data_IF_691083264356
#
_entry.id   IF_691083264356
#
_cell.length_a   1.000
_cell.length_b   1.000
_cell.length_c   1.000
_cell.angle_alpha   90.00
_cell.angle_beta   90.00
_cell.angle_gamma   90.00
#
_symmetry.space_group_name_H-M   'P 1'
#
loop_
_entity.id
_entity.type
_entity.pdbx_description
1 polymer ?
#
# COMPACT_ATOMS: atom_id res chain seq x y z
N UNK A 1 5.55 8.71 25.77
CA UNK A 1 5.46 7.76 24.42
C UNK A 1 4.97 8.92 23.47
N UNK A 2 5.91 8.94 22.54
CA UNK A 2 5.92 10.63 21.36
C UNK A 2 4.32 9.53 20.37
N UNK A 3 3.81 9.75 20.05
CA UNK A 3 2.27 9.25 19.12
C UNK A 3 2.87 9.56 17.46
N UNK A 4 3.22 8.66 16.63
CA UNK A 4 4.12 9.37 15.28
C UNK A 4 2.97 10.10 14.76
N UNK A 5 3.77 11.52 14.19
CA UNK A 5 2.89 12.40 13.69
C UNK A 5 2.68 12.10 12.41
N UNK A 6 0.90 11.41 12.56
CA UNK A 6 0.36 11.17 11.27
C UNK A 6 -0.03 12.59 10.58
N UNK A 7 0.59 13.01 9.93
CA UNK A 7 0.14 14.18 9.19
C UNK A 7 -1.30 14.82 9.61
N UNK A 8 -1.41 16.57 10.04
CA UNK A 8 -2.00 17.27 10.68
C UNK A 8 -3.48 17.03 9.71
N UNK A 9 -4.67 17.13 10.52
CA UNK A 9 -5.99 17.41 10.50
C UNK A 9 -6.50 17.61 8.88
N UNK A 10 -6.86 16.98 8.03
CA UNK A 10 -7.16 17.60 6.26
C UNK A 10 -5.29 16.96 5.30
N UNK A 11 -4.88 16.60 5.92
CA UNK A 11 -3.51 16.33 4.94
C UNK A 11 -3.30 14.20 5.40
N UNK A 12 -4.34 13.70 4.10
CA UNK A 12 -4.32 12.74 4.10
C UNK A 12 -2.92 11.61 4.09
N UNK A 13 -2.00 10.34 4.80
CA UNK A 13 -0.96 9.83 4.25
C UNK A 13 -1.16 9.37 3.37
N UNK A 14 -0.30 9.16 2.01
CA UNK A 14 -0.51 8.22 1.29
C UNK A 14 -0.89 6.49 1.37
N UNK A 15 -1.63 6.04 1.17
CA UNK A 15 -1.89 4.78 1.07
C UNK A 15 -0.35 4.54 1.27
N UNK A 16 0.25 4.26 0.30
CA UNK A 16 1.72 3.52 0.44
C UNK A 16 2.60 3.86 1.67
N UNK A 17 2.40 4.92 2.28
CA UNK A 17 3.05 5.50 3.82
C UNK A 17 2.55 4.50 4.86
N UNK A 18 0.81 4.58 4.79
CA UNK A 18 0.05 3.84 5.45
C UNK A 18 0.49 2.52 5.77
N UNK A 19 0.80 1.73 4.77
CA UNK A 19 0.81 0.32 4.49
C UNK A 19 2.26 -0.30 4.97
N UNK A 20 3.41 0.60 4.56
CA UNK A 20 4.65 0.71 5.03
C UNK A 20 4.99 0.61 6.31
N UNK A 21 4.14 1.90 7.30
CA UNK A 21 4.28 2.27 8.37
C UNK A 21 3.95 1.41 9.65
N UNK A 22 3.08 0.93 9.09
CA UNK A 22 2.50 -0.46 9.55
C UNK A 22 2.89 -1.82 9.75
N UNK A 23 3.42 -1.53 8.05
CA UNK A 23 4.66 -2.73 8.40
C UNK A 23 5.68 -3.05 9.24
N UNK A 24 6.38 -1.74 9.14
CA UNK A 24 7.28 -1.33 10.14
C UNK A 24 7.29 -1.68 11.92
N UNK A 25 5.69 -1.31 11.88
CA UNK A 25 5.51 -1.67 13.12
C UNK A 25 5.34 -3.02 13.41
N UNK A 26 5.05 -4.12 12.50
CA UNK A 26 4.58 -5.27 13.35
C UNK A 26 5.17 -6.75 12.78
N UNK A 27 6.01 -6.32 11.65
CA UNK A 27 6.50 -7.21 10.41
C UNK A 27 6.20 -7.79 9.37
N UNK A 28 4.73 -7.98 9.16
CA UNK A 28 4.33 -8.41 8.63
C UNK A 28 2.75 -8.25 8.32
N UNK A 29 1.49 -8.15 7.34
CA UNK A 29 0.21 -8.09 7.64
C UNK A 29 -0.20 -8.99 6.19
N UNK A 30 -1.44 -9.11 6.58
CA UNK A 30 -2.56 -9.77 5.52
C UNK A 30 -3.32 -8.33 4.92
N UNK A 31 -3.65 -7.80 3.87
CA UNK A 31 -4.30 -6.92 2.87
C UNK A 31 -5.17 -6.58 3.66
N UNK A 32 -6.38 -7.36 3.93
CA UNK A 32 -7.19 -6.87 4.62
C UNK A 32 -7.42 -6.61 5.53
N UNK A 33 -6.55 -6.71 6.90
CA UNK A 33 -6.49 -5.98 7.82
C UNK A 33 -5.60 -4.47 7.61
N UNK A 34 -5.06 -4.75 6.79
CA UNK A 34 -3.97 -3.13 6.36
C UNK A 34 -5.30 -2.20 5.93
N UNK A 35 -6.33 -3.03 5.23
CA UNK A 35 -7.43 -1.85 4.44
C UNK A 35 -8.31 -1.35 5.41
N UNK A 36 -8.47 -2.35 6.28
CA UNK A 36 -9.72 -2.28 7.72
C UNK A 36 -9.48 -1.22 8.39
N UNK A 37 -8.20 -0.97 9.03
CA UNK A 37 -7.14 -0.15 9.69
C UNK A 37 -7.29 1.34 8.63
N UNK A 38 -6.79 1.04 7.89
CA UNK A 38 -7.03 2.44 6.71
C UNK A 38 -8.06 3.19 6.38
N UNK A 39 -9.25 1.75 6.92
CA UNK A 39 -10.89 2.89 6.52
C UNK A 39 -10.98 3.25 7.58
N UNK A 40 -10.93 2.70 9.16
CA UNK A 40 -11.28 3.13 10.68
C UNK A 40 -10.10 4.26 10.49
N UNK A 41 -8.97 4.40 10.43
CA UNK A 41 -8.18 5.78 10.65
C UNK A 41 -8.33 6.86 9.95
N UNK A 42 -8.94 6.66 8.31
CA UNK A 42 -9.47 7.79 7.68
C UNK A 42 -11.34 8.27 8.08
N UNK A 43 -11.74 6.70 8.92
CA UNK A 43 -13.11 7.38 9.22
C UNK A 43 -12.99 8.32 10.42
N UNK A 44 -12.06 8.12 11.28
CA UNK A 44 -12.51 9.31 12.23
C UNK A 44 -11.65 10.36 11.66
N UNK A 45 -11.52 10.66 10.94
CA UNK A 45 -9.95 11.59 10.80
C UNK A 45 -11.71 12.28 9.51
N UNK A 46 -12.43 11.85 8.77
CA UNK A 46 -13.64 12.49 8.38
C UNK A 46 -13.65 12.73 7.06
N UNK A 47 -12.57 11.43 6.44
CA UNK A 47 -11.31 11.31 4.87
C UNK A 47 -12.17 10.56 4.33
N UNK A 48 -12.12 10.55 2.98
CA UNK A 48 -12.58 9.47 2.35
C UNK A 48 -11.65 8.14 2.17
N UNK A 49 -12.49 6.81 2.25
CA UNK A 49 -11.47 5.63 1.66
C UNK A 49 -12.38 4.86 0.97
N UNK A 50 -11.23 4.35 0.29
CA UNK A 50 -11.35 3.10 -0.78
C UNK A 50 -12.66 2.18 -0.59
N UNK A 51 -12.63 1.26 -1.47
CA UNK A 51 -13.52 -0.01 -1.42
C UNK A 51 -12.08 -1.07 -1.31
N UNK A 52 -12.65 -2.12 -0.86
CA UNK A 52 -11.39 -3.10 -0.75
C UNK A 52 -10.63 -3.71 -2.01
N UNK A 53 -11.46 -3.97 -3.08
CA UNK A 53 -11.27 -4.01 -4.58
C UNK A 53 -10.74 -3.02 -5.15
N UNK A 54 -10.88 -1.97 -4.71
CA UNK A 54 -10.14 -0.85 -5.32
C UNK A 54 -8.29 -0.60 -4.42
N UNK A 55 -8.78 -0.62 -2.87
CA UNK A 55 -7.51 -0.78 -2.70
C UNK A 55 -6.19 -1.73 -3.15
N UNK A 56 -6.97 -3.08 -3.11
CA UNK A 56 -6.11 -4.02 -3.54
C UNK A 56 -5.72 -4.06 -5.03
N UNK A 57 -6.53 -3.77 -6.01
CA UNK A 57 -6.37 -4.18 -7.71
C UNK A 57 -5.46 -2.44 -8.01
N UNK A 58 -5.41 -1.20 -7.50
CA UNK A 58 -4.51 0.03 -7.54
C UNK A 58 -3.80 0.46 -7.30
N UNK A 59 -3.47 -0.06 -5.37
CA UNK A 59 -2.70 0.10 -4.85
C UNK A 59 -1.99 -0.98 -4.79
N UNK A 60 -2.34 -2.23 -3.77
CA UNK A 60 -1.59 -3.34 -3.00
C UNK A 60 -0.99 -4.41 -4.18
N UNK A 61 -1.57 -4.43 -5.62
CA UNK A 61 -0.54 -4.92 -6.52
C UNK A 61 0.30 -4.33 -7.19
N UNK A 62 -0.02 -3.07 -7.12
CA UNK A 62 1.90 -2.11 -7.90
C UNK A 62 2.57 -2.25 -6.34
N UNK A 63 2.49 -2.49 -5.35
CA UNK A 63 3.55 -2.47 -4.65
C UNK A 63 4.14 -3.46 -4.55
N UNK A 64 3.70 -4.42 -4.98
CA UNK A 64 4.15 -5.90 -5.37
C UNK A 64 4.78 -5.98 -6.65
N UNK A 65 4.05 -5.28 -7.31
CA UNK A 65 4.92 -5.50 -9.00
C UNK A 65 6.38 -4.43 -8.52
N UNK A 66 6.24 -3.51 -7.97
CA UNK A 66 7.53 -2.84 -8.15
C UNK A 66 8.37 -3.24 -6.92
N UNK A 67 8.32 -4.36 -5.99
CA UNK A 67 8.59 -4.91 -5.31
C UNK A 67 8.84 -4.18 -3.43
N UNK A 68 7.99 -3.10 -3.22
CA UNK A 68 8.48 -2.42 -2.40
C UNK A 68 7.93 -3.25 -0.95
N UNK A 69 6.93 -4.24 -1.36
CA UNK A 69 6.92 -5.70 -0.34
C UNK A 69 6.52 -7.20 -1.15
N UNK A 70 6.69 -8.21 -0.16
CA UNK A 70 6.90 -9.33 -0.48
C UNK A 70 6.28 -10.46 0.03
N UNK A 71 5.86 -11.75 -0.53
CA UNK A 71 5.09 -12.16 0.31
C UNK A 71 6.16 -13.27 1.48
N UNK A 72 5.40 -13.34 2.52
CA UNK A 72 6.09 -14.18 4.08
C UNK A 72 5.21 -15.86 3.39
N UNK A 73 5.71 -16.81 3.69
CA UNK A 73 5.35 -17.94 3.65
C UNK A 73 4.63 -18.52 4.74
N UNK A 74 3.66 -19.27 4.62
CA UNK A 74 2.69 -19.21 5.74
C UNK A 74 3.04 -19.47 7.16
N UNK A 75 4.23 -20.65 6.83
CA UNK A 75 4.91 -21.01 7.95
C UNK A 75 5.75 -20.59 8.53
N UNK A 76 6.39 -19.33 8.42
CA UNK A 76 6.73 -18.45 9.13
C UNK A 76 6.01 -17.27 9.76
N UNK A 77 4.53 -17.27 9.70
CA UNK A 77 3.96 -16.59 10.24
C UNK A 77 3.21 -16.91 11.80
N UNK A 78 3.56 -16.17 12.86
CA UNK A 78 3.66 -16.78 14.37
C UNK A 78 2.07 -16.71 14.40
N UNK A 79 1.42 -15.28 14.03
CA UNK A 79 -0.13 -15.45 14.45
C UNK A 79 -0.96 -15.47 13.02
N UNK A 80 -0.73 -16.99 12.63
CA UNK A 80 -1.40 -17.14 11.09
C UNK A 80 -2.85 -17.35 11.62
N UNK A 81 -3.45 -16.40 10.78
CA UNK A 81 -5.12 -15.98 10.73
C UNK A 81 -5.85 -16.90 9.59
N UNK A 82 -6.20 -18.52 9.73
CA UNK A 82 -6.77 -18.85 8.63
C UNK A 82 -8.00 -17.65 8.26
N UNK A 83 -7.91 -18.10 6.71
CA UNK A 83 -9.48 -17.31 5.76
C UNK A 83 -10.70 -18.07 5.78
N UNK A 84 -11.78 -17.16 6.39
CA UNK A 84 -12.78 -17.96 5.89
C UNK A 84 -13.18 -18.67 4.48
N UNK A 85 -12.40 -18.97 3.53
CA UNK A 85 -12.34 -19.44 2.43
C UNK A 85 -11.66 -20.47 1.94
N UNK A 86 -11.73 -21.62 0.72
CA UNK A 86 -10.52 -22.24 0.85
C UNK A 86 -8.66 -22.03 0.54
N UNK A 87 -8.62 -20.80 0.44
CA UNK A 87 -7.25 -20.11 -0.10
C UNK A 87 -6.93 -20.21 1.69
N UNK A 88 -5.45 -20.23 1.81
CA UNK A 88 -5.09 -19.63 2.76
C UNK A 88 -4.40 -17.97 2.67
N UNK A 89 -4.48 -17.45 4.14
CA UNK A 89 -4.69 -16.02 3.93
C UNK A 89 -3.27 -15.83 3.24
N UNK A 90 -2.61 -14.47 2.98
CA UNK A 90 -1.57 -13.97 2.04
C UNK A 90 -0.65 -13.18 3.14
N UNK A 91 0.30 -13.35 3.67
CA UNK A 91 0.79 -12.14 4.61
C UNK A 91 2.10 -11.52 3.65
N UNK A 92 2.02 -10.25 3.85
CA UNK A 92 2.96 -9.50 3.36
C UNK A 92 3.65 -8.91 4.21
N UNK A 93 4.91 -8.57 3.91
CA UNK A 93 6.29 -7.45 5.06
C UNK A 93 6.91 -6.42 3.64
N UNK A 94 7.51 -5.49 3.77
CA UNK A 94 8.49 -5.11 3.65
C UNK A 94 9.69 -5.80 2.78
N UNK A 95 9.46 -5.83 1.81
CA UNK A 95 10.80 -6.08 0.88
C UNK A 95 11.90 -5.53 1.53
N UNK A 96 13.20 -6.39 1.46
CA UNK A 96 14.41 -6.10 2.01
C UNK A 96 15.42 -4.84 1.09
N UNK A 97 15.66 -4.14 2.65
CA UNK A 97 16.35 -2.80 1.68
C UNK A 97 14.94 -1.88 1.03
N UNK A 98 13.94 -1.64 1.00
CA UNK A 98 12.64 -1.09 0.57
C UNK A 98 12.31 0.01 1.40
N UNK A 99 12.47 -0.01 2.62
CA UNK A 99 12.13 0.36 3.94
C UNK A 99 12.18 2.03 3.68
N UNK A 100 13.00 2.25 3.06
CA UNK A 100 13.32 4.12 2.85
C UNK A 100 12.85 4.42 1.34
N UNK A 101 12.38 3.33 0.69
CA UNK A 101 11.93 4.35 -0.66
C UNK A 101 11.30 5.56 -0.62
N UNK A 102 11.74 6.08 -1.99
CA UNK A 102 10.88 7.67 -1.95
C UNK A 102 9.40 6.19 -3.01
N UNK A 103 9.33 5.06 -3.34
CA UNK A 103 8.30 4.94 -4.13
C UNK A 103 6.92 4.66 -2.97
N UNK A 104 6.86 4.71 -1.68
CA UNK A 104 5.72 4.93 -0.70
C UNK A 104 5.17 5.44 -0.71
N UNK A 105 5.37 7.01 -1.42
CA UNK A 105 4.74 8.01 -1.41
C UNK A 105 4.14 8.41 -2.87
N UNK A 106 4.68 7.78 -3.63
CA UNK A 106 4.39 7.63 -5.37
C UNK A 106 4.42 6.29 -5.76
N UNK A 107 3.46 5.08 -5.54
CA UNK A 107 3.72 3.95 -6.09
C UNK A 107 3.47 3.84 -7.49
N UNK A 108 2.04 4.51 -7.96
CA UNK A 108 2.04 4.83 -9.03
C UNK A 108 2.79 5.01 -10.15
N UNK A 109 3.55 6.31 -9.78
CA UNK A 109 4.64 6.82 -10.62
C UNK A 109 5.57 6.11 -10.77
N UNK A 110 6.12 5.42 -9.70
CA UNK A 110 6.88 3.84 -9.73
C UNK A 110 6.92 2.76 -10.86
N UNK A 111 5.85 2.63 -10.74
CA UNK A 111 4.92 1.19 -11.46
C UNK A 111 5.49 1.95 -12.81
N UNK A 112 4.82 2.83 -13.63
CA UNK A 112 4.49 3.11 -14.47
C UNK A 112 4.85 5.02 -14.53
N UNK A 113 6.41 5.48 -15.12
CA UNK A 113 6.08 6.66 -15.06
C UNK A 113 5.71 7.46 -15.72
N UNK A 114 5.12 6.93 -16.54
CA UNK A 114 4.60 7.61 -17.09
C UNK A 114 2.67 8.48 -17.05
N UNK A 115 2.24 7.75 -16.41
CA UNK A 115 1.17 7.57 -15.01
C UNK A 115 1.31 9.13 -14.23
N UNK A 116 3.06 9.67 -14.41
CA UNK A 116 3.06 10.99 -13.99
C UNK A 116 2.82 11.88 -15.08
N UNK A 117 3.04 11.54 -16.05
CA UNK A 117 2.78 13.09 -16.67
C UNK A 117 1.72 13.65 -17.09
N UNK A 118 1.60 14.81 -17.40
CA UNK A 118 0.24 15.68 -17.86
C UNK A 118 -0.68 14.94 -19.08
N UNK A 119 -1.84 15.17 -18.64
CA UNK A 119 -2.43 14.70 -20.59
C UNK A 119 -1.97 15.10 -21.63
N UNK A 120 -1.08 16.50 -21.68
CA UNK A 120 -0.50 17.00 -22.82
C UNK A 120 0.36 15.84 -23.41
N UNK A 121 1.72 15.95 -22.60
CA UNK A 121 2.77 14.90 -22.78
C UNK A 121 3.12 13.70 -23.57
N UNK A 122 1.45 13.08 -22.46
CA UNK A 122 1.17 11.68 -22.59
C UNK A 122 0.68 11.16 -24.68
N UNK A 123 -0.08 13.08 -25.21
CA UNK A 123 -0.12 13.05 -26.81
C UNK A 123 1.19 12.96 -27.51
N UNK A 124 1.22 13.52 -26.91
CA UNK A 124 3.10 13.90 -28.00
C UNK A 124 3.83 12.65 -28.30
N UNK A 125 3.96 12.12 -27.02
CA UNK A 125 4.27 10.73 -27.30
C UNK A 125 3.69 9.01 -27.78
N UNK A 126 2.30 9.77 -28.15
CA UNK A 126 1.08 8.52 -28.91
C UNK A 126 1.27 9.03 -30.28
N UNK A 127 1.62 9.91 -30.57
CA UNK A 127 1.38 10.73 -32.01
C UNK A 127 2.94 10.19 -32.57
N UNK A 128 3.81 10.29 -32.01
CA UNK A 128 5.47 9.92 -32.35
C UNK A 128 5.43 8.28 -32.80
N UNK A 129 4.14 7.61 -32.45
CA UNK A 129 5.04 6.04 -33.03
C UNK A 129 3.41 5.46 -34.05
#
# INVERSE_FOLDING_TARGET
MERPVFAPPGLEPPCGIFIRDKLKERDYEYPYKLWKELVEERKERGNKYPSYKSFYKNYFTKLKDINLIEKVPSEEVEDYEEGFGPSPRQYYQIADGMEDSDCWYHPQTCYDPLSGLGAEDYRELKEDT
#
